data_IF_517075393077
#
_entry.id   IF_517075393077
#
_cell.length_a   1.000
_cell.length_b   1.000
_cell.length_c   1.000
_cell.angle_alpha   90.00
_cell.angle_beta   90.00
_cell.angle_gamma   90.00
#
_symmetry.space_group_name_H-M   'P 1'
#
loop_
_entity.id
_entity.type
_entity.pdbx_description
1 polymer ?
#
# COMPACT_ATOMS: atom_id res chain seq x y z
N UNK A 1 -57.60 -52.35 11.82
CA UNK A 1 -57.70 -51.36 10.86
C UNK A 1 -57.60 -50.02 11.39
N UNK A 2 -58.28 -49.27 12.45
CA UNK A 2 -58.35 -48.20 13.10
C UNK A 2 -56.94 -47.09 13.59
N UNK A 3 -55.77 -48.58 13.92
CA UNK A 3 -55.11 -48.05 14.77
C UNK A 3 -53.61 -47.50 13.67
N UNK A 4 -53.99 -47.99 12.88
CA UNK A 4 -52.56 -47.71 11.73
C UNK A 4 -52.75 -46.56 11.13
N UNK A 5 -53.61 -45.82 11.41
CA UNK A 5 -54.56 -44.78 10.66
C UNK A 5 -53.86 -43.49 12.12
N UNK A 6 -54.29 -44.15 13.11
CA UNK A 6 -53.65 -43.24 14.26
C UNK A 6 -51.92 -43.05 14.35
N UNK A 7 -51.57 -43.78 13.74
CA UNK A 7 -50.31 -43.93 14.08
C UNK A 7 -49.18 -42.94 12.60
N UNK A 8 -50.01 -43.05 11.59
CA UNK A 8 -49.07 -42.44 10.37
C UNK A 8 -49.71 -41.28 10.36
N UNK A 9 -50.70 -40.36 11.24
CA UNK A 9 -50.81 -39.23 11.72
C UNK A 9 -50.19 -38.19 12.77
N UNK A 10 -49.86 -39.49 13.15
CA UNK A 10 -48.74 -39.26 14.41
C UNK A 10 -46.88 -38.75 14.32
N UNK A 11 -47.06 -39.58 13.02
CA UNK A 11 -45.64 -40.03 12.21
C UNK A 11 -45.53 -38.51 11.07
N UNK A 12 -46.14 -38.32 10.87
CA UNK A 12 -46.51 -37.33 9.64
C UNK A 12 -46.00 -36.05 10.96
N UNK A 13 -47.16 -35.53 11.76
CA UNK A 13 -46.82 -34.48 12.51
C UNK A 13 -45.11 -34.04 13.52
N UNK A 14 -44.40 -35.08 13.11
CA UNK A 14 -42.85 -35.31 13.86
C UNK A 14 -41.80 -34.99 12.60
N UNK A 15 -42.60 -34.93 11.31
CA UNK A 15 -41.43 -34.98 10.20
C UNK A 15 -41.77 -33.58 9.51
N UNK A 16 -42.24 -32.77 10.08
CA UNK A 16 -42.77 -31.13 9.64
C UNK A 16 -42.25 -30.65 10.82
N UNK A 17 -41.83 -31.13 11.84
CA UNK A 17 -41.44 -30.10 13.03
C UNK A 17 -39.95 -30.05 12.25
N UNK A 18 -39.41 -30.76 12.05
CA UNK A 18 -38.00 -31.14 11.94
C UNK A 18 -37.09 -30.37 10.72
N UNK A 19 -37.96 -29.74 9.66
CA UNK A 19 -37.93 -29.31 8.63
C UNK A 19 -37.43 -27.78 8.99
N UNK A 20 -37.72 -26.83 9.84
CA UNK A 20 -37.88 -25.30 10.44
C UNK A 20 -36.37 -25.68 11.18
N UNK A 21 -36.01 -26.53 11.70
CA UNK A 21 -34.59 -25.58 13.02
C UNK A 21 -33.45 -25.13 12.07
N UNK A 22 -33.26 -25.03 10.90
CA UNK A 22 -32.58 -24.95 9.54
C UNK A 22 -31.65 -23.75 9.54
N UNK A 23 -31.58 -22.92 10.67
CA UNK A 23 -31.32 -21.15 9.97
C UNK A 23 -30.34 -20.48 11.13
N UNK A 24 -29.78 -21.08 11.74
CA UNK A 24 -28.88 -20.76 12.69
C UNK A 24 -27.42 -21.17 12.20
N UNK A 25 -27.08 -20.78 11.59
CA UNK A 25 -25.72 -21.11 10.89
C UNK A 25 -24.89 -20.09 9.80
N UNK A 26 -25.37 -19.08 9.37
CA UNK A 26 -24.54 -17.46 9.20
C UNK A 26 -23.57 -16.85 10.52
N UNK A 27 -22.93 -17.61 10.56
CA UNK A 27 -21.84 -17.01 12.01
C UNK A 27 -20.93 -16.22 10.78
N UNK A 28 -20.92 -14.97 10.70
CA UNK A 28 -20.92 -13.95 9.87
C UNK A 28 -19.42 -13.91 10.70
N UNK A 29 -17.93 -14.65 10.64
CA UNK A 29 -16.92 -13.78 11.42
C UNK A 29 -16.56 -12.65 10.64
N UNK A 30 -16.53 -11.52 11.48
CA UNK A 30 -15.54 -10.82 11.09
C UNK A 30 -14.55 -10.84 11.87
N UNK A 31 -13.48 -10.87 11.31
CA UNK A 31 -12.01 -10.67 11.89
C UNK A 31 -11.17 -9.21 11.51
N UNK A 32 -11.19 -8.29 12.38
CA UNK A 32 -10.85 -7.11 11.83
C UNK A 32 -9.25 -7.21 12.88
N UNK A 33 -7.88 -6.67 11.75
CA UNK A 33 -7.07 -6.94 12.04
C UNK A 33 -6.24 -5.87 12.64
N UNK A 34 -5.86 -5.83 13.76
CA UNK A 34 -5.24 -4.48 14.73
C UNK A 34 -3.97 -4.15 14.05
N UNK A 35 -3.26 -3.10 13.75
CA UNK A 35 -2.11 -3.07 13.12
C UNK A 35 -1.19 -2.98 14.21
N UNK A 36 -0.35 -3.79 14.38
CA UNK A 36 0.63 -3.66 15.73
C UNK A 36 1.51 -2.06 15.25
N UNK A 37 1.74 -1.62 16.16
CA UNK A 37 2.51 0.14 16.09
C UNK A 37 4.01 -1.07 15.86
N UNK A 38 5.18 -0.18 14.89
CA UNK A 38 6.29 -0.99 15.26
C UNK A 38 7.04 -0.03 16.43
N UNK A 39 7.48 -0.57 17.34
CA UNK A 39 8.64 0.11 18.14
C UNK A 39 9.58 1.50 18.17
N UNK A 40 10.00 1.45 17.05
CA UNK A 40 10.48 2.44 16.31
C UNK A 40 9.99 2.79 14.59
N UNK A 41 10.02 4.03 14.29
CA UNK A 41 10.25 4.27 12.86
C UNK A 41 11.63 4.59 12.41
N UNK A 42 12.09 4.05 11.44
CA UNK A 42 12.90 4.25 10.84
C UNK A 42 12.98 5.26 10.08
N UNK A 43 14.52 6.25 9.66
CA UNK A 43 14.59 7.25 9.00
C UNK A 43 15.36 6.89 7.48
N UNK A 44 14.42 6.85 6.41
CA UNK A 44 15.00 6.28 5.13
C UNK A 44 15.50 7.49 4.48
N UNK A 45 17.29 7.18 3.80
CA UNK A 45 17.49 7.64 2.83
C UNK A 45 18.35 7.53 1.74
N UNK A 46 18.10 8.41 0.29
CA UNK A 46 18.26 8.02 -0.66
C UNK A 46 19.12 8.26 -1.86
N UNK A 47 20.13 8.42 -2.65
CA UNK A 47 21.01 9.59 -3.77
C UNK A 47 20.49 8.88 -4.63
N UNK A 48 19.54 9.71 -5.46
CA UNK A 48 19.45 9.74 -7.15
C UNK A 48 20.58 10.04 -8.42
N UNK A 49 21.06 9.52 -8.85
CA UNK A 49 22.20 10.24 -10.06
C UNK A 49 21.42 10.46 -11.47
N UNK A 50 21.50 11.74 -12.19
CA UNK A 50 21.15 11.73 -13.58
C UNK A 50 22.47 12.68 -14.24
N UNK A 51 23.13 11.85 -15.46
CA UNK A 51 23.95 12.74 -16.17
C UNK A 51 23.64 13.33 -17.41
N UNK A 52 24.26 14.67 -16.92
CA UNK A 52 23.61 16.30 -18.08
C UNK A 52 23.80 15.95 -19.62
N UNK A 53 24.83 15.36 -20.06
CA UNK A 53 25.08 14.80 -21.53
C UNK A 53 23.59 14.61 -21.84
N UNK A 54 23.35 13.70 -20.82
CA UNK A 54 21.96 12.32 -21.42
C UNK A 54 20.63 13.02 -21.47
N UNK A 55 21.02 14.37 -20.94
CA UNK A 55 19.20 14.81 -20.74
C UNK A 55 19.11 15.84 -22.11
N UNK A 56 17.43 16.02 -22.21
CA UNK A 56 17.28 16.70 -23.34
C UNK A 56 16.85 18.71 -22.52
N UNK A 57 17.34 19.04 -23.82
CA UNK A 57 17.49 20.61 -23.28
C UNK A 57 18.31 21.16 -24.48
N UNK A 58 17.60 22.41 -24.87
CA UNK A 58 18.07 23.46 -25.86
C UNK A 58 19.45 24.06 -25.86
N UNK A 59 19.81 24.19 -24.43
CA UNK A 59 21.62 25.04 -23.71
C UNK A 59 21.33 23.91 -22.58
N UNK A 60 22.85 23.94 -22.50
CA UNK A 60 23.51 23.46 -21.41
C UNK A 60 22.87 23.99 -19.48
N UNK A 61 21.77 24.98 -19.49
CA UNK A 61 21.15 25.69 -18.38
C UNK A 61 20.07 24.19 -18.66
N UNK A 62 19.22 24.17 -19.70
CA UNK A 62 18.14 23.31 -19.58
C UNK A 62 18.57 21.75 -19.66
N UNK A 63 19.39 21.29 -19.89
CA UNK A 63 20.40 20.20 -19.47
C UNK A 63 20.51 19.75 -18.23
N UNK A 64 20.91 20.62 -16.96
CA UNK A 64 21.36 20.61 -16.10
C UNK A 64 20.36 20.74 -15.19
N UNK A 65 19.42 21.92 -15.77
CA UNK A 65 18.04 21.72 -14.73
C UNK A 65 17.24 20.46 -15.00
N UNK A 66 17.19 19.90 -16.01
CA UNK A 66 16.95 18.63 -16.47
C UNK A 66 17.13 17.06 -15.68
N UNK A 67 18.35 17.47 -15.52
CA UNK A 67 19.56 16.41 -14.92
C UNK A 67 19.27 16.64 -13.15
N UNK A 68 18.39 17.41 -13.00
CA UNK A 68 18.54 18.09 -11.83
C UNK A 68 17.18 17.20 -11.11
N UNK A 69 15.90 17.31 -12.11
CA UNK A 69 14.57 16.85 -12.11
C UNK A 69 14.94 15.46 -12.39
N UNK A 70 15.80 14.88 -13.00
CA UNK A 70 16.10 13.10 -13.22
C UNK A 70 16.44 12.82 -12.02
N UNK A 71 17.67 13.20 -11.92
CA UNK A 71 18.51 12.68 -10.10
C UNK A 71 16.85 12.93 -9.16
N UNK A 72 16.64 13.67 -8.89
CA UNK A 72 15.48 13.31 -8.07
C UNK A 72 14.29 12.23 -8.32
N UNK A 73 14.08 12.27 -9.59
CA UNK A 73 13.12 11.03 -9.77
C UNK A 73 13.72 9.80 -9.40
N UNK A 74 15.00 9.58 -9.84
CA UNK A 74 15.62 8.45 -9.33
C UNK A 74 16.12 8.23 -7.68
N UNK A 75 15.80 9.39 -6.81
CA UNK A 75 16.24 9.50 -6.02
C UNK A 75 15.06 8.44 -4.76
N UNK A 76 13.80 9.26 -5.78
CA UNK A 76 12.22 8.29 -5.16
C UNK A 76 12.79 7.30 -5.69
N UNK A 77 13.01 6.55 -6.47
CA UNK A 77 12.63 5.24 -6.84
C UNK A 77 13.49 4.37 -6.28
N UNK A 78 14.65 4.91 -5.72
CA UNK A 78 15.58 4.06 -4.64
C UNK A 78 14.63 4.00 -3.45
N UNK A 79 14.34 4.75 -2.74
CA UNK A 79 13.46 5.14 -1.62
C UNK A 79 12.27 4.09 -1.34
N UNK A 80 11.31 4.11 -2.74
CA UNK A 80 10.45 3.14 -3.02
C UNK A 80 10.80 1.57 -2.88
N UNK A 81 12.31 1.57 -3.31
CA UNK A 81 12.72 0.29 -3.66
C UNK A 81 13.52 -0.21 -1.89
N UNK A 82 13.50 0.67 -1.47
CA UNK A 82 13.85 0.45 0.25
C UNK A 82 12.43 0.09 0.77
N UNK A 83 11.51 0.80 0.91
CA UNK A 83 10.23 0.92 1.88
C UNK A 83 9.78 -0.53 1.32
N UNK A 84 9.46 -0.58 0.15
CA UNK A 84 8.81 -2.11 -0.21
C UNK A 84 9.42 -3.47 -0.32
N UNK A 85 10.51 -2.99 -0.55
CA UNK A 85 11.85 -4.00 -0.21
C UNK A 85 11.96 -4.89 -1.80
N UNK A 86 11.64 -4.25 -2.61
CA UNK A 86 11.58 -4.88 -4.57
C UNK A 86 12.39 -3.77 -4.67
N UNK A 87 13.02 -4.65 -5.48
CA UNK A 87 14.11 -4.08 -6.62
C UNK A 87 13.14 -3.63 -8.23
N UNK A 88 13.13 -2.32 -8.18
CA UNK A 88 12.36 -1.44 -9.81
C UNK A 88 13.51 -1.80 -10.59
N UNK A 89 12.95 -2.59 -11.65
CA UNK A 89 14.08 -2.82 -12.89
C UNK A 89 14.09 -1.68 -13.87
N UNK A 90 15.41 -0.99 -13.69
CA UNK A 90 15.44 0.18 -14.42
C UNK A 90 15.35 0.42 -15.25
N UNK A 91 15.22 -0.43 -16.62
CA UNK A 91 14.58 0.05 -18.04
C UNK A 91 13.29 0.18 -18.24
N UNK A 92 12.39 0.00 -17.10
CA UNK A 92 10.50 0.99 -17.09
C UNK A 92 10.80 2.07 -16.20
N UNK A 93 10.20 2.84 -16.81
CA UNK A 93 9.78 4.53 -16.50
C UNK A 93 9.03 4.50 -15.16
N UNK A 94 9.76 5.20 -13.62
CA UNK A 94 8.91 5.07 -12.32
C UNK A 94 7.54 5.41 -12.88
N UNK A 95 6.83 6.28 -14.03
CA UNK A 95 5.42 6.30 -14.55
C UNK A 95 4.68 4.88 -15.02
N UNK A 96 5.31 4.31 -15.96
CA UNK A 96 5.25 3.18 -16.37
C UNK A 96 5.21 1.78 -15.50
N UNK A 97 5.73 1.85 -14.18
CA UNK A 97 5.27 1.05 -13.31
C UNK A 97 4.01 1.23 -12.21
N UNK A 98 4.33 2.47 -11.97
CA UNK A 98 3.48 2.92 -10.79
C UNK A 98 1.77 3.13 -12.04
N UNK A 99 1.84 2.98 -13.14
CA UNK A 99 0.72 3.03 -13.87
C UNK A 99 0.19 1.18 -13.85
N UNK A 100 1.09 0.20 -13.63
CA UNK A 100 0.90 -0.91 -14.17
C UNK A 100 0.43 -1.70 -12.72
N UNK A 101 0.74 -1.14 -11.52
CA UNK A 101 0.78 -1.87 -10.43
C UNK A 101 0.22 -0.82 -9.47
N UNK A 102 -1.17 -1.29 -9.20
CA UNK A 102 -1.63 -0.46 -8.03
C UNK A 102 -1.59 -0.25 -6.35
N UNK A 103 -0.75 -1.76 -6.24
CA UNK A 103 0.18 -1.51 -4.61
C UNK A 103 0.75 -1.03 -4.47
N UNK A 104 2.29 -0.90 -5.61
CA UNK A 104 3.53 0.02 -6.01
C UNK A 104 2.43 1.16 -6.46
N UNK A 105 1.62 1.75 -6.67
CA UNK A 105 1.46 3.20 -7.30
C UNK A 105 0.48 3.80 -5.62
N UNK A 106 -0.20 2.85 -4.80
CA UNK A 106 0.07 3.63 -3.50
C UNK A 106 0.73 4.00 -2.64
N UNK A 107 1.56 2.82 -2.37
CA UNK A 107 2.71 2.68 -1.91
C UNK A 107 3.70 3.70 -2.53
N UNK A 108 4.12 4.26 -3.45
CA UNK A 108 4.98 5.19 -4.26
C UNK A 108 4.17 6.43 -3.66
N UNK A 109 2.60 7.04 -4.04
CA UNK A 109 2.49 8.25 -3.63
C UNK A 109 2.49 8.16 -2.28
N UNK A 110 2.57 7.36 -1.36
CA UNK A 110 2.35 7.65 0.11
C UNK A 110 4.22 7.90 0.36
N UNK A 111 5.33 7.15 0.01
CA UNK A 111 6.06 7.39 0.21
C UNK A 111 6.90 9.31 -0.49
N UNK A 112 6.37 8.82 -1.55
CA UNK A 112 6.38 10.62 -2.22
C UNK A 112 5.87 12.27 -1.42
N UNK A 113 4.66 11.53 -0.68
CA UNK A 113 4.43 12.59 0.42
C UNK A 113 4.72 12.64 1.36
N UNK A 114 5.87 11.72 2.27
CA UNK A 114 6.48 12.13 2.88
C UNK A 114 7.58 12.54 3.23
N UNK A 115 8.91 12.12 1.70
CA UNK A 115 10.10 12.39 1.42
C UNK A 115 10.47 13.74 1.45
N UNK A 116 11.60 14.39 1.81
CA UNK A 116 12.03 15.37 1.76
C UNK A 116 13.31 15.57 1.07
N UNK A 117 13.49 16.35 0.19
CA UNK A 117 14.96 16.34 -0.36
C UNK A 117 15.88 16.95 0.46
N UNK A 118 16.56 16.53 0.81
CA UNK A 118 18.18 16.97 1.61
C UNK A 118 18.56 18.33 0.62
N UNK A 119 19.40 17.88 -0.31
CA UNK A 119 19.98 18.72 -1.05
C UNK A 119 20.19 17.86 -2.23
N UNK A 120 20.04 18.78 -3.78
CA UNK A 120 20.89 18.47 -5.13
C UNK A 120 21.74 19.62 -5.85
N UNK A 121 22.79 19.06 -5.98
CA UNK A 121 24.31 19.10 -6.52
C UNK A 121 25.07 18.63 -7.37
N UNK A 122 25.25 19.15 -8.19
CA UNK A 122 26.51 18.53 -9.58
C UNK A 122 27.59 17.79 -8.67
N UNK A 123 28.12 16.43 -9.53
CA UNK A 123 29.14 15.66 -8.60
C UNK A 123 29.73 15.24 -9.79
N UNK A 124 31.52 15.66 -9.95
CA UNK A 124 32.32 15.17 -11.11
C UNK A 124 31.43 16.35 -12.41
N UNK A 125 32.30 16.08 -13.01
CA UNK A 125 31.95 17.15 -14.43
C UNK A 125 30.48 16.66 -14.98
N UNK A 126 29.86 15.83 -14.82
CA UNK A 126 28.79 15.13 -15.68
C UNK A 126 27.69 14.80 -15.15
N UNK A 127 27.39 14.40 -14.03
CA UNK A 127 26.28 14.31 -13.23
C UNK A 127 26.08 14.75 -12.24
N UNK A 128 24.90 14.76 -11.92
CA UNK A 128 23.88 15.74 -10.60
C UNK A 128 23.42 14.54 -9.75
N UNK A 129 23.18 15.12 -8.42
CA UNK A 129 22.87 14.27 -7.06
C UNK A 129 22.13 14.40 -6.47
N UNK A 130 20.87 13.94 -6.27
CA UNK A 130 19.95 14.05 -5.47
C UNK A 130 19.68 13.18 -4.25
N UNK A 131 20.15 14.26 -3.35
CA UNK A 131 19.72 13.69 -1.74
C UNK A 131 18.14 13.03 -1.45
N UNK A 132 17.56 12.19 -0.60
CA UNK A 132 15.87 12.26 -0.17
C UNK A 132 16.19 11.62 1.08
N UNK A 133 15.39 12.04 2.29
CA UNK A 133 15.38 11.56 3.39
C UNK A 133 13.68 11.32 3.39
N UNK A 134 13.38 10.09 4.22
CA UNK A 134 12.27 9.98 4.53
C UNK A 134 11.87 9.24 5.59
N UNK A 135 11.06 10.30 6.56
CA UNK A 135 10.83 9.96 8.16
C UNK A 135 9.60 9.10 7.89
N UNK A 136 9.71 7.73 8.63
CA UNK A 136 8.62 6.36 8.62
C UNK A 136 7.57 7.15 9.60
N UNK A 137 8.22 8.18 10.65
CA UNK A 137 6.83 8.48 11.73
C UNK A 137 5.77 9.37 10.68
N UNK A 138 6.25 10.28 9.82
CA UNK A 138 5.81 11.29 9.25
C UNK A 138 4.39 10.63 8.04
N UNK A 139 5.44 9.32 7.56
CA UNK A 139 4.59 8.56 6.50
C UNK A 139 3.34 7.92 7.65
N UNK A 140 3.59 7.52 8.61
CA UNK A 140 2.32 6.74 9.54
C UNK A 140 1.48 7.91 9.72
N UNK A 141 1.88 9.05 10.15
CA UNK A 141 0.85 10.36 10.27
C UNK A 141 0.07 10.83 9.45
N UNK A 142 0.79 10.86 8.21
CA UNK A 142 -0.27 11.02 7.23
C UNK A 142 -1.19 10.10 6.53
N UNK A 143 -0.62 8.49 7.01
CA UNK A 143 -1.75 7.56 6.56
C UNK A 143 -2.67 7.63 7.70
N UNK A 144 -2.75 8.00 9.08
CA UNK A 144 -4.02 7.74 9.92
C UNK A 144 -4.60 9.12 9.48
N UNK A 145 -4.37 10.13 9.03
CA UNK A 145 -5.16 11.49 8.62
C UNK A 145 -6.35 10.66 7.47
N UNK A 146 -5.14 10.43 6.37
CA UNK A 146 -5.61 10.07 5.05
C UNK A 146 -6.96 8.72 4.97
N UNK A 147 -6.15 7.41 5.54
CA UNK A 147 -6.89 7.00 5.67
C UNK A 147 -7.90 6.71 6.77
N UNK A 148 -8.14 6.89 7.84
CA UNK A 148 -8.95 6.94 8.93
C UNK A 148 -9.38 5.99 9.49
N UNK A 149 -7.85 5.05 9.85
CA UNK A 149 -8.45 3.28 10.04
C UNK A 149 -9.29 3.47 11.33
N UNK A 150 -10.49 2.57 11.37
CA UNK A 150 -11.53 2.14 12.24
C UNK A 150 -10.51 1.47 13.04
N UNK A 151 -10.97 0.75 14.34
CA UNK A 151 -10.99 -0.01 15.74
C UNK A 151 -12.20 -0.67 15.76
N UNK A 152 -12.21 -1.64 16.29
CA UNK A 152 -13.11 -2.16 16.84
C UNK A 152 -13.17 -1.90 18.09
N UNK A 153 -14.14 -1.39 18.83
CA UNK A 153 -14.20 -1.38 20.14
C UNK A 153 -15.00 -2.30 20.97
N UNK A 154 -15.37 -3.50 20.01
CA UNK A 154 -16.20 -4.91 20.07
C UNK A 154 -17.02 -5.95 19.49
N UNK A 155 -16.82 -6.75 19.50
CA UNK A 155 -17.31 -7.91 18.73
C UNK A 155 -18.62 -8.27 19.63
N UNK A 156 -19.63 -7.88 18.67
CA UNK A 156 -20.89 -8.09 19.15
C UNK A 156 -21.50 -9.39 17.91
N UNK A 157 -21.83 -10.54 19.01
CA UNK A 157 -22.50 -11.62 18.19
C UNK A 157 -23.78 -11.49 18.01
N UNK A 158 -24.52 -11.93 16.92
CA UNK A 158 -26.05 -11.57 17.08
C UNK A 158 -26.87 -12.98 16.43
#
# INVERSE_FOLDING_TARGET
MQSIILQSARATGVSLVLLLGGCSGLIDKHVEWEVVEPESYPVLTAIGYAPVAQQMGQTENDRSLMAMKASKLDAYRELAEQVYGQRLNGSQSVANMVMQDSQLKASVEGVIRGARVIKSYPVGEDTYATELELDMRKVYDIYLTTAKPKRIRDVTYY
#
